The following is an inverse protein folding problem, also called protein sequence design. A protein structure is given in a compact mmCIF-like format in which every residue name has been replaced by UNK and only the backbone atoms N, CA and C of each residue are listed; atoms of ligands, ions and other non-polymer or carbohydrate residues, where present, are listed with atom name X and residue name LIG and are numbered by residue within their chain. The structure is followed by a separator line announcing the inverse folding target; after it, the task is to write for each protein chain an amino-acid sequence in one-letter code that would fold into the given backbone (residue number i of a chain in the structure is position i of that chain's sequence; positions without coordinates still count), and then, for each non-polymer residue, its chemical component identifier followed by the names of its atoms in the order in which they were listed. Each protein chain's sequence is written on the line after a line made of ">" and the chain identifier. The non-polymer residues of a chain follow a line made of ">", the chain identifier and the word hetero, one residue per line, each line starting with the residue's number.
data_IF_483138749118
#
_entry.id   IF_483138749118
#
_cell.length_a   1.000
_cell.length_b   1.000
_cell.length_c   1.000
_cell.angle_alpha   90.00
_cell.angle_beta   90.00
_cell.angle_gamma   90.00
#
_symmetry.space_group_name_H-M   'P 1'
#
loop_
_entity.id
_entity.type
_entity.pdbx_description
1 polymer ?
#
# COMPACT_ATOMS: atom_id res chain seq x y z
N UNK A 1 -10.50 -7.19 -7.80
CA UNK A 1 -9.25 -7.25 -8.52
C UNK A 1 -8.75 -6.00 -9.10
N UNK A 2 -9.73 -5.04 -9.29
CA UNK A 2 -9.27 -3.91 -10.47
C UNK A 2 -9.21 -3.04 -9.03
N UNK A 3 -10.30 -3.01 -7.75
CA UNK A 3 -9.78 -2.39 -6.74
C UNK A 3 -8.60 -2.11 -5.96
N UNK A 4 -8.22 -3.22 -5.93
CA UNK A 4 -6.42 -3.44 -5.26
C UNK A 4 -5.63 -3.31 -6.07
N UNK A 5 -5.79 -3.53 -7.76
CA UNK A 5 -4.39 -2.45 -8.83
C UNK A 5 -4.43 -1.13 -8.13
N UNK A 6 -5.88 -0.24 -7.97
CA UNK A 6 -6.11 1.02 -7.75
C UNK A 6 -5.10 1.44 -6.46
N UNK A 7 -5.18 0.95 -5.57
CA UNK A 7 -5.00 1.09 -3.76
C UNK A 7 -3.36 0.90 -4.17
N UNK A 8 -2.66 -0.14 -5.37
CA UNK A 8 -1.16 -0.71 -5.58
C UNK A 8 -0.59 1.40 -6.31
N UNK A 9 -1.57 1.07 -7.20
CA UNK A 9 -1.06 2.63 -8.40
C UNK A 9 -1.04 4.00 -7.43
N UNK A 10 -1.72 4.03 -6.37
CA UNK A 10 -1.98 4.98 -5.67
C UNK A 10 -0.79 4.87 -4.34
N UNK A 11 -0.33 3.79 -3.83
CA UNK A 11 0.77 3.46 -2.80
C UNK A 11 2.52 3.82 -3.98
N UNK A 12 2.49 3.63 -5.15
CA UNK A 12 3.39 3.90 -6.12
C UNK A 12 4.09 5.51 -6.71
N UNK A 13 2.41 5.63 -6.28
CA UNK A 13 2.71 7.37 -6.81
C UNK A 13 3.11 8.59 -5.88
N UNK A 14 3.70 8.25 -4.86
CA UNK A 14 3.91 9.46 -3.78
C UNK A 14 5.14 10.38 -3.75
N UNK A 15 5.42 9.88 -5.04
CA UNK A 15 6.76 11.18 -5.40
C UNK A 15 6.50 12.42 -6.33
N UNK A 16 5.34 12.61 -6.47
CA UNK A 16 4.85 14.01 -7.28
C UNK A 16 3.93 14.45 -6.16
N UNK A 17 4.09 15.49 -5.82
CA UNK A 17 2.75 16.41 -5.21
C UNK A 17 2.31 17.26 -6.61
N UNK A 18 1.29 15.95 -6.57
CA UNK A 18 0.24 16.95 -7.78
C UNK A 18 -0.43 17.63 -6.97
N UNK A 19 -0.77 19.02 -6.18
CA UNK A 19 -1.81 19.31 -5.78
C UNK A 19 -2.88 18.75 -7.03
N UNK A 20 -3.86 17.88 -6.78
CA UNK A 20 -5.01 17.70 -7.05
C UNK A 20 -5.88 19.03 -6.22
N UNK A 21 -6.32 19.49 -6.82
CA UNK A 21 -7.49 20.57 -6.26
C UNK A 21 -8.84 19.57 -5.22
N UNK A 22 -9.06 20.49 -4.40
CA UNK A 22 -9.78 19.50 -3.18
C UNK A 22 -10.77 18.89 -3.89
N UNK A 23 -10.15 17.77 -4.36
CA UNK A 23 -11.70 16.65 -4.60
C UNK A 23 -12.51 17.22 -3.12
N UNK A 24 -13.89 17.07 -3.38
CA UNK A 24 -14.56 16.76 -2.02
C UNK A 24 -14.55 15.83 -1.75
N UNK A 25 -14.48 15.37 -0.41
CA UNK A 25 -14.47 13.76 0.03
C UNK A 25 -15.66 13.38 0.74
N UNK A 26 -16.43 12.15 -0.15
CA UNK A 26 -17.47 12.01 0.24
C UNK A 26 -18.30 11.93 1.81
N UNK A 27 -18.87 12.31 2.36
CA UNK A 27 -19.66 12.38 3.84
C UNK A 27 -19.49 11.00 4.32
N UNK A 28 -20.18 10.26 3.36
CA UNK A 28 -20.26 8.86 3.92
C UNK A 28 -18.56 8.02 4.41
N UNK A 29 -17.83 8.38 3.52
CA UNK A 29 -16.21 7.87 3.24
C UNK A 29 -16.01 8.74 4.55
N UNK A 30 -15.86 9.79 5.46
CA UNK A 30 -15.48 10.39 5.93
C UNK A 30 -16.15 9.74 7.44
N UNK A 31 -17.10 9.35 7.40
CA UNK A 31 -17.95 8.81 8.39
C UNK A 31 -17.59 7.85 8.89
N UNK A 32 -17.45 6.82 7.73
CA UNK A 32 -16.59 5.08 8.06
C UNK A 32 -15.36 5.20 8.27
N UNK A 33 -14.67 5.85 7.73
CA UNK A 33 -13.36 6.71 8.97
C UNK A 33 -13.31 6.69 9.81
N UNK A 34 -13.91 7.51 10.39
CA UNK A 34 -14.23 8.10 11.97
C UNK A 34 -14.94 6.80 12.48
N UNK A 35 -15.62 6.04 12.46
CA UNK A 35 -16.08 5.38 13.10
C UNK A 35 -15.18 3.96 13.27
N UNK A 36 -14.62 3.58 12.01
CA UNK A 36 -13.19 2.52 12.05
C UNK A 36 -12.11 3.01 12.74
N UNK A 37 -11.96 4.13 12.68
CA UNK A 37 -10.13 4.46 13.02
C UNK A 37 -11.02 5.50 14.12
N UNK A 38 -11.43 5.35 15.38
CA UNK A 38 -11.63 6.13 16.58
C UNK A 38 -10.20 6.70 17.32
N UNK A 39 -9.67 8.21 17.35
CA UNK A 39 -8.90 8.26 17.67
C UNK A 39 -7.36 8.19 16.55
N UNK A 40 -8.33 8.29 15.38
CA UNK A 40 -6.63 8.74 14.54
C UNK A 40 -6.54 10.10 14.08
N UNK A 41 -5.48 10.79 13.87
CA UNK A 41 -4.61 11.69 13.99
C UNK A 41 -4.11 12.19 12.34
N UNK A 42 -3.66 13.61 11.96
CA UNK A 42 -2.49 13.85 11.29
C UNK A 42 -3.25 13.57 9.92
N UNK A 43 -4.66 13.02 9.82
CA UNK A 43 -5.11 12.64 8.40
C UNK A 43 -4.96 13.64 6.95
N UNK A 44 -5.14 12.59 6.31
CA UNK A 44 -4.32 13.69 4.71
C UNK A 44 -5.31 12.32 3.92
N UNK A 45 -6.14 13.03 3.02
CA UNK A 45 -6.59 12.48 2.31
C UNK A 45 -6.28 12.81 0.30
N UNK A 46 -6.38 11.50 -0.40
CA UNK A 46 -6.58 11.84 -1.44
C UNK A 46 -7.63 10.91 -2.51
N UNK A 47 -7.98 11.17 -3.41
CA UNK A 47 -8.75 10.37 -4.32
C UNK A 47 -8.37 10.52 -5.92
N UNK A 48 -8.71 9.21 -6.01
CA UNK A 48 -8.41 8.84 -7.26
C UNK A 48 -9.63 7.19 -7.93
N UNK A 49 -9.96 7.33 -9.08
CA UNK A 49 -10.62 6.92 -9.89
C UNK A 49 -11.89 6.40 -8.72
N UNK A 50 -12.37 6.72 -8.04
CA UNK A 50 -13.18 6.75 -6.81
C UNK A 50 -13.07 5.50 -5.86
N UNK A 51 -11.37 6.05 -5.67
CA UNK A 51 -11.57 5.13 -4.36
C UNK A 51 -10.53 6.31 -3.61
N UNK A 52 -10.93 6.50 -2.23
CA UNK A 52 -10.35 7.75 -1.10
C UNK A 52 -9.29 6.98 -0.45
N UNK A 53 -8.29 7.49 -0.53
CA UNK A 53 -6.94 7.04 0.61
C UNK A 53 -7.42 8.21 1.83
N UNK A 54 -7.27 7.31 2.76
CA UNK A 54 -7.10 8.11 3.83
C UNK A 54 -5.50 7.78 4.80
N UNK A 55 -4.60 8.71 4.79
CA UNK A 55 -3.50 8.37 5.37
C UNK A 55 -3.19 9.30 6.85
N UNK A 56 -3.01 8.03 7.65
CA UNK A 56 -2.87 8.90 9.08
C UNK A 56 -2.41 8.06 10.00
N UNK A 57 -2.04 8.56 11.47
CA UNK A 57 -1.67 8.18 12.29
C UNK A 57 -2.37 7.40 13.44
N UNK A 58 -2.14 6.19 13.75
CA UNK A 58 -3.22 5.44 14.72
C UNK A 58 -2.30 4.36 15.18
N UNK A 59 -2.27 4.60 16.82
CA UNK A 59 -1.90 4.26 17.60
C UNK A 59 -0.08 4.24 17.38
N UNK A 60 0.35 5.05 17.42
CA UNK A 60 1.59 5.68 16.91
C UNK A 60 2.40 4.80 15.45
N UNK A 61 1.82 4.60 14.86
CA UNK A 61 1.96 3.99 13.71
C UNK A 61 1.30 4.77 12.25
N UNK A 62 2.03 5.22 11.12
CA UNK A 62 1.33 5.56 9.95
C UNK A 62 0.91 4.80 9.16
N UNK A 63 -0.37 4.49 9.08
CA UNK A 63 -1.27 3.63 8.09
C UNK A 63 -1.90 4.47 6.75
N UNK A 64 -2.58 3.70 6.16
CA UNK A 64 -3.72 4.14 5.00
C UNK A 64 -4.87 3.33 4.98
N UNK A 65 -5.89 4.00 4.62
CA UNK A 65 -6.85 3.42 4.55
C UNK A 65 -7.55 3.76 3.36
N UNK A 66 -7.90 2.57 2.65
CA UNK A 66 -8.62 2.70 1.85
C UNK A 66 -10.38 2.60 1.54
N UNK A 67 -10.94 3.30 0.44
CA UNK A 67 -12.43 2.95 0.49
C UNK A 67 -13.05 3.53 -0.61
N UNK A 68 -13.94 2.72 -0.72
CA UNK A 68 -14.97 3.38 -2.24
C UNK A 68 -15.64 4.49 -2.04
N UNK A 69 -16.47 4.80 -2.87
CA UNK A 69 -17.30 5.88 -2.54
C UNK A 69 -18.39 5.83 -1.75
N UNK A 70 -18.91 4.53 -1.52
CA UNK A 70 -19.95 4.25 -0.44
C UNK A 70 -19.79 4.27 0.88
N UNK A 71 -18.15 4.08 1.06
CA UNK A 71 -17.81 4.05 2.67
C UNK A 71 -17.82 2.35 2.78
N UNK A 72 -17.13 1.47 2.20
CA UNK A 72 -16.79 0.20 2.31
C UNK A 72 -15.34 0.51 2.60
N UNK A 73 -14.86 -0.24 3.50
CA UNK A 73 -13.50 -0.50 3.31
C UNK A 73 -12.90 -1.32 2.41
N UNK A 74 -11.82 -0.71 1.86
CA UNK A 74 -11.59 -1.65 0.95
C UNK A 74 -10.44 -2.30 1.24
N UNK A 75 -9.54 -1.97 1.93
CA UNK A 75 -8.00 -2.49 2.67
C UNK A 75 -7.69 -1.15 3.51
N UNK A 76 -6.53 -1.86 4.18
CA UNK A 76 -5.75 -0.98 4.97
C UNK A 76 -4.06 -1.27 4.88
N UNK A 77 -3.10 -0.28 4.84
CA UNK A 77 -1.84 -0.65 4.49
C UNK A 77 -0.97 0.30 5.07
N UNK A 78 -0.18 -0.25 5.36
CA UNK A 78 1.43 -0.12 6.30
C UNK A 78 2.68 0.02 5.96
N UNK A 79 3.63 0.54 5.81
CA UNK A 79 5.01 0.11 5.46
C UNK A 79 5.86 -0.53 6.80
N UNK A 80 6.26 -1.68 6.61
CA UNK A 80 7.23 -2.59 7.34
C UNK A 80 8.17 -2.64 7.13
N UNK A 81 9.29 -3.21 8.42
CA UNK A 81 10.88 -3.63 7.89
C UNK A 81 10.28 -5.19 7.02
N UNK A 82 11.99 -5.24 6.58
CA UNK A 82 12.27 -6.42 6.13
C UNK A 82 11.74 -7.53 7.11
N UNK A 83 12.25 -6.81 8.38
CA UNK A 83 12.73 -7.77 9.66
C UNK A 83 11.01 -8.41 9.98
N UNK A 84 9.71 -7.65 9.70
CA UNK A 84 8.61 -7.93 9.75
C UNK A 84 7.91 -9.10 8.85
N UNK A 85 8.27 -9.44 8.07
CA UNK A 85 8.18 -10.14 6.52
C UNK A 85 8.33 -11.68 7.89
N UNK A 86 7.26 -12.40 7.29
CA UNK A 86 7.07 -14.40 7.54
C UNK A 86 8.22 -14.25 6.94
N UNK A 87 9.33 -15.66 7.79
CA UNK A 87 10.20 -15.88 7.72
C UNK A 87 10.61 -16.46 6.06
N UNK A 88 9.78 -16.89 5.42
CA UNK A 88 10.22 -17.60 4.13
C UNK A 88 10.35 -16.67 3.12
N UNK A 89 9.56 -15.37 3.53
CA UNK A 89 9.69 -14.38 2.38
C UNK A 89 10.65 -13.30 2.60
N UNK A 90 11.82 -13.27 3.95
CA UNK A 90 12.75 -13.05 4.19
C UNK A 90 13.82 -14.01 3.36
N UNK A 91 13.83 -15.02 4.01
CA UNK A 91 14.92 -16.07 2.70
C UNK A 91 14.55 -15.71 1.67
N UNK A 92 13.49 -15.54 0.96
CA UNK A 92 13.63 -15.69 -0.42
C UNK A 92 13.96 -14.79 -0.94
N UNK A 93 13.66 -13.49 -0.16
CA UNK A 93 14.91 -11.90 -0.81
C UNK A 93 16.17 -12.08 -1.04
N UNK A 94 16.81 -12.87 0.00
CA UNK A 94 17.81 -12.89 0.58
C UNK A 94 19.06 -13.87 -0.62
N UNK A 95 17.89 -14.80 -0.83
CA UNK A 95 18.44 -16.06 -1.94
C UNK A 95 18.24 -15.90 -3.47
N UNK A 96 17.26 -15.04 -3.89
CA UNK A 96 16.59 -14.66 -5.25
C UNK A 96 17.24 -13.36 -5.97
N UNK A 97 17.28 -12.19 -4.48
CA UNK A 97 17.09 -10.55 -4.67
C UNK A 97 18.46 -10.24 -4.18
N UNK A 98 19.20 -10.60 -4.09
CA UNK A 98 20.65 -10.27 -3.67
C UNK A 98 20.71 -8.88 -4.06
N UNK A 99 21.08 -8.92 -5.26
CA UNK A 99 21.58 -7.76 -6.15
C UNK A 99 20.67 -6.34 -6.23
N UNK A 100 19.66 -6.62 -5.25
CA UNK A 100 18.40 -5.71 -5.59
C UNK A 100 18.42 -4.61 -4.14
N UNK A 101 18.23 -3.91 -4.13
CA UNK A 101 17.59 -2.82 -2.55
C UNK A 101 16.56 -3.06 -2.74
N UNK A 102 15.94 -3.17 -1.22
CA UNK A 102 14.73 -2.92 -1.49
C UNK A 102 14.15 -1.27 -0.63
N UNK A 103 13.57 -0.97 -1.56
CA UNK A 103 13.25 0.82 -2.17
C UNK A 103 11.76 0.85 -1.95
N UNK A 104 10.86 -0.08 -1.33
CA UNK A 104 9.82 0.05 -0.83
C UNK A 104 8.96 -1.33 -0.02
N UNK A 105 8.46 -1.68 1.01
CA UNK A 105 7.90 -2.99 1.74
C UNK A 105 6.36 -2.26 2.12
N UNK A 106 5.57 -3.04 2.10
CA UNK A 106 4.46 -2.74 2.45
C UNK A 106 3.09 -3.62 2.99
N UNK A 107 2.94 -3.96 3.92
CA UNK A 107 1.93 -5.00 4.06
C UNK A 107 0.16 -4.76 3.82
N UNK A 108 -0.60 -5.24 3.27
CA UNK A 108 -1.94 -5.10 2.60
C UNK A 108 -2.84 -5.76 3.78
N UNK A 109 -3.66 -5.60 4.19
CA UNK A 109 -4.47 -6.21 5.08
C UNK A 109 -6.48 -5.90 4.69
N UNK A 110 -7.19 -6.74 3.98
CA UNK A 110 -8.38 -6.74 3.35
C UNK A 110 -9.46 -7.78 4.03
N UNK A 111 -10.09 -8.46 3.40
CA UNK A 111 -11.35 -9.51 3.64
C UNK A 111 -11.00 -10.46 3.09
N UNK A 112 -9.94 -10.29 2.39
CA UNK A 112 -9.57 -11.75 1.30
C UNK A 112 -8.29 -12.07 2.48
N UNK A 113 -7.56 -11.33 3.57
CA UNK A 113 -6.44 -11.61 4.46
C UNK A 113 -5.60 -10.59 4.21
N UNK A 114 -3.85 -11.07 4.48
CA UNK A 114 -2.92 -10.09 4.58
C UNK A 114 -2.18 -10.65 3.29
N UNK A 115 -1.35 -9.47 2.16
CA UNK A 115 -0.45 -9.37 1.04
C UNK A 115 0.70 -8.95 1.78
N UNK A 116 2.01 -8.65 0.91
CA UNK A 116 3.16 -7.96 1.26
C UNK A 116 3.43 -7.92 -0.37
N UNK A 117 3.81 -6.89 -0.12
CA UNK A 117 4.37 -6.05 -1.55
C UNK A 117 5.35 -5.31 -1.38
N UNK A 118 6.67 -5.91 -1.77
CA UNK A 118 8.12 -5.46 -2.19
C UNK A 118 8.55 -5.02 -3.12
N UNK A 119 8.92 -3.73 -3.31
CA UNK A 119 9.75 -3.04 -4.60
C UNK A 119 10.88 -3.39 -3.98
N UNK A 120 11.69 -3.28 -5.34
CA UNK A 120 13.48 -3.91 -5.30
C UNK A 120 14.19 -3.10 -6.77
N UNK A 121 15.00 -2.66 -6.67
CA UNK A 121 15.49 -1.79 -7.47
C UNK A 121 17.15 -2.12 -7.67
N UNK A 122 17.40 -2.04 -8.77
CA UNK A 122 18.73 -2.20 -9.25
C UNK A 122 19.21 -1.04 -10.03
N UNK A 123 20.22 -1.76 -10.73
CA UNK A 123 21.06 -0.18 -11.71
C UNK A 123 19.82 0.18 -13.22
N UNK A 124 19.30 -1.07 -13.49
CA UNK A 124 18.65 -1.48 -14.55
C UNK A 124 17.10 -1.29 -14.78
N UNK A 125 16.47 -2.08 -13.67
CA UNK A 125 15.12 -1.92 -13.50
C UNK A 125 14.55 -1.65 -12.33
N UNK A 126 13.12 -1.37 -11.83
CA UNK A 126 12.54 -1.72 -10.87
C UNK A 126 11.45 -2.54 -10.95
N UNK A 127 11.39 -3.48 -9.90
CA UNK A 127 10.47 -4.86 -9.95
C UNK A 127 9.75 -4.69 -9.00
N UNK A 128 8.09 -5.21 -8.83
CA UNK A 128 7.24 -5.61 -8.18
C UNK A 128 7.00 -6.16 -7.86
N UNK A 129 7.31 -7.59 -6.67
CA UNK A 129 6.69 -8.56 -5.88
C UNK A 129 5.31 -8.47 -4.86
N UNK A 130 4.87 -9.50 -5.32
CA UNK A 130 3.45 -9.95 -4.40
C UNK A 130 3.54 -10.98 -3.58
N UNK A 131 2.93 -11.33 -2.29
CA UNK A 131 3.11 -12.56 -1.76
C UNK A 131 1.69 -12.21 -0.94
N UNK A 132 0.23 -13.41 -1.47
CA UNK A 132 -0.49 -13.96 -0.98
C UNK A 132 -0.78 -14.35 -0.10
N UNK A 133 0.02 -15.61 0.02
CA UNK A 133 0.22 -16.87 0.47
C UNK A 133 1.39 -16.60 1.72
N UNK A 134 1.99 -16.21 2.16
CA UNK A 134 3.21 -15.98 2.64
C UNK A 134 4.49 -16.67 2.51
N UNK A 135 4.72 -17.31 1.69
CA UNK A 135 5.57 -18.22 1.77
C UNK A 135 6.44 -18.13 0.69
N UNK A 136 6.22 -17.39 -0.66
CA UNK A 136 6.87 -17.17 -2.15
C UNK A 136 6.36 -16.03 -2.33
N UNK A 137 7.14 -15.12 -2.73
CA UNK A 137 6.97 -14.15 -4.00
C UNK A 137 6.89 -14.21 -5.46
N UNK A 138 5.73 -13.30 -5.77
CA UNK A 138 5.12 -13.85 -7.25
C UNK A 138 5.42 -12.49 -7.77
N UNK A 139 6.16 -12.26 -9.65
CA UNK A 139 6.35 -10.97 -9.78
C UNK A 139 4.87 -10.47 -10.12
N UNK A 140 4.69 -8.77 -9.82
CA UNK A 140 4.00 -8.49 -10.37
C UNK A 140 3.94 -7.27 -11.26
N UNK A 141 5.00 -6.89 -11.48
CA UNK A 141 5.06 -5.37 -11.99
C UNK A 141 6.91 -5.03 -12.46
N UNK A 142 7.05 -4.74 -13.64
CA UNK A 142 8.62 -4.35 -13.95
C UNK A 142 8.07 -2.81 -14.33
N UNK A 143 9.35 -1.65 -13.98
CA UNK A 143 9.76 -0.70 -14.34
C UNK A 143 11.24 -0.77 -15.06
N UNK A 144 11.44 -0.38 -16.06
CA UNK A 144 13.27 0.07 -16.67
C UNK A 144 13.30 1.93 -16.29
N UNK A 145 14.72 1.52 -15.69
CA UNK A 145 14.76 2.56 -15.23
C UNK A 145 15.30 3.51 -16.68
N UNK A 146 14.94 4.84 -16.49
CA UNK A 146 14.78 5.80 -17.96
C UNK A 146 16.47 6.33 -17.46
#
# INVERSE_FOLDING_TARGET
>A
MKKIMIILAMIVTVATSAFAGEEKIDQKVVEAFKKEFTGASEESWLVKKNVYQVSFTYNGRKISAFYDKKGYLLGVTRYILSTDLPYFLQKELKEYYEEYWVTGLFELSNEEGTSYYVTLQNADSKIILSSKEQNSWEFFNEYKNQ
#
